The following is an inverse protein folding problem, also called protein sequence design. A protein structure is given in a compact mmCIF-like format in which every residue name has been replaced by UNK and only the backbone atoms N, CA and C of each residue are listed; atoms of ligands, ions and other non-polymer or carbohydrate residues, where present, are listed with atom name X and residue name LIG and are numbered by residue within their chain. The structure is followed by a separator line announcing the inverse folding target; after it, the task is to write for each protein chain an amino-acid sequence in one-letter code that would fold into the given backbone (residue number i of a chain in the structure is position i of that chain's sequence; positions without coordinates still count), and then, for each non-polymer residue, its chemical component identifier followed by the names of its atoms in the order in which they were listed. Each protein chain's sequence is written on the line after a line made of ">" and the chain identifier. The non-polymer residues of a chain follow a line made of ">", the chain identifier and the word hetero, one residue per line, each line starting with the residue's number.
data_IF_784993935266
#
_entry.id   IF_784993935266
#
_cell.length_a   1.000
_cell.length_b   1.000
_cell.length_c   1.000
_cell.angle_alpha   90.00
_cell.angle_beta   90.00
_cell.angle_gamma   90.00
#
_symmetry.space_group_name_H-M   'P 1'
#
loop_
_entity.id
_entity.type
_entity.pdbx_description
1 polymer ?
#
# COMPACT_ATOMS: atom_id res chain seq x y z
N UNK A 1 12.58 14.84 12.12
CA UNK A 1 11.28 15.64 12.53
C UNK A 1 10.58 16.12 11.79
N UNK A 2 9.62 15.17 10.70
CA UNK A 2 9.14 14.64 10.97
C UNK A 2 8.80 14.24 9.96
N UNK A 3 9.13 13.06 9.26
CA UNK A 3 8.86 12.48 8.34
C UNK A 3 7.17 11.81 9.00
N UNK A 4 6.03 12.40 8.57
CA UNK A 4 4.93 11.53 9.27
C UNK A 4 4.43 10.57 8.02
N UNK A 5 4.92 9.80 7.89
CA UNK A 5 4.60 8.64 7.84
C UNK A 5 3.01 8.61 8.18
N UNK A 6 2.21 8.91 8.25
CA UNK A 6 1.07 8.72 9.13
C UNK A 6 0.62 7.36 9.14
N UNK A 7 1.11 6.82 10.37
CA UNK A 7 1.17 5.14 10.62
C UNK A 7 -0.43 4.73 10.22
N UNK A 8 -1.15 5.64 10.68
CA UNK A 8 -2.52 4.93 11.03
C UNK A 8 -3.13 4.98 9.37
N UNK A 9 -2.89 5.75 8.34
CA UNK A 9 -3.32 5.65 6.84
C UNK A 9 -2.76 4.23 6.61
N UNK A 10 -1.23 4.17 6.56
CA UNK A 10 -0.62 2.44 5.91
C UNK A 10 -1.34 1.33 6.73
N UNK A 11 -1.48 1.40 8.18
CA UNK A 11 -2.27 0.57 8.64
C UNK A 11 -3.63 0.47 7.70
N UNK A 12 -4.28 1.34 7.46
CA UNK A 12 -5.35 1.46 6.92
C UNK A 12 -5.37 0.54 5.57
N UNK A 13 -4.44 0.84 4.55
CA UNK A 13 -4.31 0.40 3.52
C UNK A 13 -3.73 -1.19 3.79
N UNK A 14 -3.13 -1.30 5.11
CA UNK A 14 -2.55 -2.86 5.33
C UNK A 14 -4.12 -3.68 5.64
N UNK A 15 -4.90 -2.66 6.24
CA UNK A 15 -6.52 -3.84 6.27
C UNK A 15 -7.08 -3.65 5.56
N UNK A 16 -7.12 -3.20 4.40
CA UNK A 16 -8.02 -2.79 3.17
C UNK A 16 -7.51 -4.18 2.55
N UNK A 17 -6.02 -4.36 2.11
CA UNK A 17 -5.33 -5.96 1.68
C UNK A 17 -5.50 -6.98 1.91
N UNK A 18 -5.43 -6.71 3.91
CA UNK A 18 -6.05 -8.20 4.10
C UNK A 18 -7.17 -8.30 3.72
N UNK A 19 -8.46 -7.58 3.87
CA UNK A 19 -9.14 -7.63 4.11
C UNK A 19 -9.85 -8.34 2.25
N UNK A 20 -9.11 -8.17 1.23
CA UNK A 20 -8.82 -8.61 -0.38
C UNK A 20 -8.17 -9.72 -0.12
N UNK A 21 -7.51 -9.76 1.06
CA UNK A 21 -6.55 -11.74 0.67
C UNK A 21 -7.33 -12.48 1.33
N UNK A 22 -8.55 -12.12 2.38
CA UNK A 22 -9.37 -13.28 3.05
C UNK A 22 -10.64 -13.37 2.21
N UNK A 23 -11.03 -12.52 1.54
CA UNK A 23 -11.95 -12.60 0.72
C UNK A 23 -11.75 -13.43 -0.74
N UNK A 24 -10.05 -14.31 -0.68
CA UNK A 24 -10.02 -15.05 -2.00
C UNK A 24 -10.46 -14.84 -3.00
N UNK A 25 -9.93 -13.41 -3.28
CA UNK A 25 -9.53 -12.81 -4.42
C UNK A 25 -8.63 -13.96 -5.03
N UNK A 26 -8.73 -14.27 -6.44
CA UNK A 26 -7.69 -14.83 -7.57
C UNK A 26 -6.04 -13.49 -7.37
N UNK A 27 -5.41 -14.58 -7.17
CA UNK A 27 -3.97 -13.91 -6.91
C UNK A 27 -3.78 -12.90 -7.97
N UNK A 28 -4.05 -12.90 -9.22
CA UNK A 28 -3.67 -12.20 -10.22
C UNK A 28 -4.52 -10.63 -10.35
N UNK A 29 -5.76 -11.08 -9.72
CA UNK A 29 -6.87 -9.98 -9.35
C UNK A 29 -6.61 -8.98 -7.88
N UNK A 30 -5.86 -10.34 -7.23
CA UNK A 30 -5.54 -9.35 -5.93
C UNK A 30 -4.08 -8.18 -6.26
N UNK A 31 -3.40 -8.85 -6.75
CA UNK A 31 -2.50 -8.00 -7.04
C UNK A 31 -3.19 -6.51 -7.55
N UNK A 32 -3.37 -6.64 -8.24
CA UNK A 32 -4.09 -5.47 -9.53
C UNK A 32 -4.73 -4.59 -8.20
N UNK A 33 -6.06 -5.10 -7.39
CA UNK A 33 -6.92 -4.25 -6.64
C UNK A 33 -5.79 -3.96 -5.30
N UNK A 34 -5.14 -4.68 -4.83
CA UNK A 34 -3.97 -4.20 -3.59
C UNK A 34 -3.20 -3.25 -4.33
N UNK A 35 -2.54 -2.92 -5.52
CA UNK A 35 -2.16 -2.26 -6.63
C UNK A 35 -3.00 -0.67 -6.36
N UNK A 36 -4.02 -0.80 -6.98
CA UNK A 36 -4.93 0.40 -6.79
C UNK A 36 -5.24 1.08 -5.70
N UNK A 37 -5.39 0.39 -4.81
CA UNK A 37 -5.66 0.75 -3.26
C UNK A 37 -4.31 1.90 -2.81
N UNK A 38 -2.96 0.97 -3.17
CA UNK A 38 -2.13 1.84 -2.94
C UNK A 38 -1.55 2.91 -4.02
N UNK A 39 -1.96 2.47 -5.13
CA UNK A 39 -1.48 4.04 -5.92
C UNK A 39 -2.81 4.49 -5.28
N UNK A 40 -3.86 4.75 -5.19
CA UNK A 40 -5.11 5.82 -4.28
C UNK A 40 -4.28 6.14 -3.05
N UNK A 41 -3.80 5.67 -2.23
CA UNK A 41 -2.93 5.93 -0.94
C UNK A 41 -1.91 6.47 -1.32
N UNK A 42 -1.06 6.46 -2.11
CA UNK A 42 -0.11 6.82 -2.47
C UNK A 42 -0.14 8.48 -2.83
N UNK A 43 -1.06 8.47 -3.74
CA UNK A 43 -1.44 9.71 -4.42
C UNK A 43 -2.17 10.83 -3.46
N UNK A 44 -2.97 10.48 -2.42
CA UNK A 44 -3.51 10.76 -1.03
C UNK A 44 -2.68 11.32 -0.12
N UNK A 45 -1.13 10.26 -0.61
CA UNK A 45 0.07 10.81 0.68
C UNK A 45 1.07 11.55 0.06
N UNK A 46 0.90 11.97 -1.04
CA UNK A 46 2.07 12.40 -1.95
C UNK A 46 2.13 14.01 -1.84
N UNK A 47 1.26 14.57 -0.71
CA UNK A 47 1.01 15.99 -0.74
C UNK A 47 2.35 16.47 0.08
N UNK A 48 3.35 15.71 0.70
CA UNK A 48 4.53 16.52 0.96
C UNK A 48 5.63 16.80 0.14
N UNK A 49 5.69 16.39 -1.03
CA UNK A 49 6.35 16.51 -1.76
C UNK A 49 7.93 16.10 -1.99
N UNK A 50 8.38 14.97 -0.95
CA UNK A 50 9.15 13.85 -0.65
C UNK A 50 9.52 12.51 -1.00
N UNK A 51 7.93 12.07 -2.14
CA UNK A 51 7.58 11.05 -2.76
C UNK A 51 7.91 10.37 -4.11
N UNK A 52 9.22 10.11 -3.99
CA UNK A 52 9.92 9.48 -5.41
C UNK A 52 9.48 7.96 -5.71
N UNK A 53 9.73 7.76 -7.07
CA UNK A 53 9.24 6.63 -7.45
C UNK A 53 9.86 5.37 -6.75
N UNK A 54 11.19 5.56 -6.64
CA UNK A 54 11.81 4.23 -5.74
C UNK A 54 11.18 4.32 -4.06
N UNK A 55 10.53 5.39 -3.68
CA UNK A 55 10.02 4.89 -2.02
C UNK A 55 8.59 4.25 -2.34
N UNK A 56 7.92 4.68 -3.71
CA UNK A 56 6.66 3.94 -4.03
C UNK A 56 7.00 2.54 -4.29
N UNK A 57 8.38 2.20 -4.74
CA UNK A 57 8.51 0.97 -5.10
C UNK A 57 8.84 -0.02 -3.77
N UNK A 58 9.75 0.69 -3.02
CA UNK A 58 9.91 0.16 -1.81
C UNK A 58 8.93 0.04 -0.46
N UNK A 59 8.28 0.95 -0.51
CA UNK A 59 7.09 0.78 0.52
C UNK A 59 6.08 -0.32 -0.25
N UNK A 60 5.35 -0.42 -1.89
CA UNK A 60 5.36 -1.29 -2.25
C UNK A 60 5.41 -2.81 -2.00
N UNK A 61 6.93 -2.99 -2.67
CA UNK A 61 7.54 -4.81 -1.96
C UNK A 61 7.55 -4.42 -0.21
N UNK A 62 7.42 -3.25 0.67
CA UNK A 62 7.41 -4.03 2.11
C UNK A 62 6.14 -4.47 2.23
N UNK A 63 5.08 -4.05 1.63
CA UNK A 63 3.43 -3.98 1.97
C UNK A 63 3.01 -5.20 1.24
N UNK A 64 3.65 -6.04 -0.23
CA UNK A 64 3.69 -6.57 -0.77
C UNK A 64 4.46 -8.34 0.11
N UNK A 65 5.61 -8.23 0.56
CA UNK A 65 6.07 -8.82 1.25
C UNK A 65 5.73 -9.11 2.22
N UNK A 66 4.92 -8.39 2.93
CA UNK A 66 4.37 -8.39 4.41
C UNK A 66 2.66 -9.67 4.29
N UNK A 67 2.59 -9.44 2.86
CA UNK A 67 1.11 -10.42 2.38
C UNK A 67 0.81 -11.57 1.71
N UNK A 68 2.40 -11.50 0.71
CA UNK A 68 2.46 -12.41 -0.05
C UNK A 68 3.43 -13.99 0.38
N UNK A 69 3.25 -14.50 1.95
CA UNK A 69 3.65 -15.70 2.61
C UNK A 69 2.75 -16.48 2.85
#
# INVERSE_FOLDING_TARGET
>A
MDVIFNFSRYDDLKQAVIQLVRDNIDPDSLYEEAQDLFESWWESNQSAGLWNEDVKRRTWDSLWQEFGT
#
